data_IF_965042207787
#
_entry.id   IF_965042207787
#
_cell.length_a   1.000
_cell.length_b   1.000
_cell.length_c   1.000
_cell.angle_alpha   90.00
_cell.angle_beta   90.00
_cell.angle_gamma   90.00
#
_symmetry.space_group_name_H-M   'P 1'
#
loop_
_entity.id
_entity.type
_entity.pdbx_description
1 polymer ?
#
# COMPACT_ATOMS: atom_id res chain seq x y z
N UNK A 1 26.84 6.29 13.59
CA UNK A 1 26.95 7.31 12.82
C UNK A 1 25.36 7.50 12.29
N UNK A 2 25.35 8.96 12.45
CA UNK A 2 23.98 9.65 11.96
C UNK A 2 24.08 9.45 10.46
N UNK A 3 23.30 8.55 9.91
CA UNK A 3 23.48 8.49 8.46
C UNK A 3 22.05 9.77 8.07
N UNK A 4 22.35 10.63 7.88
CA UNK A 4 21.40 12.16 7.10
C UNK A 4 20.78 11.70 5.94
N UNK A 5 19.64 11.07 6.30
CA UNK A 5 18.19 11.22 5.44
C UNK A 5 17.89 12.55 4.68
N UNK A 6 18.10 13.05 3.64
CA UNK A 6 17.88 14.10 3.11
C UNK A 6 15.94 14.00 2.44
N UNK A 7 15.20 14.72 3.29
CA UNK A 7 13.81 14.09 2.82
C UNK A 7 13.19 15.83 2.18
N UNK A 8 13.34 15.78 1.09
CA UNK A 8 12.80 16.55 0.61
C UNK A 8 11.47 16.94 0.69
N UNK A 9 10.55 17.74 1.58
CA UNK A 9 9.07 18.13 1.49
C UNK A 9 8.92 19.28 1.08
N UNK A 10 8.58 19.69 0.03
CA UNK A 10 8.17 21.42 -1.02
C UNK A 10 7.08 21.34 -0.76
N UNK A 11 6.47 21.96 -0.09
CA UNK A 11 4.97 22.18 0.20
C UNK A 11 4.41 22.55 -1.06
N UNK A 12 3.21 21.90 -1.84
CA UNK A 12 2.39 22.54 -2.78
C UNK A 12 0.87 22.25 -2.68
N UNK A 13 0.49 23.55 -3.02
CA UNK A 13 -1.18 23.66 -3.01
C UNK A 13 -2.17 22.49 -3.64
N UNK A 14 -2.96 21.93 -2.83
CA UNK A 14 -3.80 21.52 -3.58
C UNK A 14 -4.54 21.75 -4.50
N UNK A 15 -4.64 21.70 -5.84
CA UNK A 15 -5.33 21.75 -6.78
C UNK A 15 -6.18 21.00 -7.44
N UNK A 16 -7.86 20.96 -7.25
CA UNK A 16 -8.72 19.98 -7.77
C UNK A 16 -8.56 19.68 -9.33
N UNK A 17 -8.26 18.48 -9.86
CA UNK A 17 -8.56 17.61 -11.16
C UNK A 17 -9.96 16.60 -11.16
N UNK A 18 -11.02 16.91 -11.52
CA UNK A 18 -12.02 16.66 -12.36
C UNK A 18 -11.84 15.41 -12.83
N UNK A 19 -12.07 14.06 -13.05
CA UNK A 19 -12.39 13.30 -13.79
C UNK A 19 -13.54 12.39 -13.82
N UNK A 20 -14.06 12.06 -14.76
CA UNK A 20 -15.64 11.76 -14.49
C UNK A 20 -15.65 10.14 -14.91
N UNK A 21 -14.60 9.36 -14.43
CA UNK A 21 -14.95 8.55 -14.00
C UNK A 21 -15.69 7.86 -12.51
N UNK A 22 -16.25 7.40 -12.79
CA UNK A 22 -17.63 7.60 -11.26
C UNK A 22 -16.34 6.44 -10.21
N UNK A 23 -15.11 6.63 -10.02
CA UNK A 23 -14.44 5.88 -8.57
C UNK A 23 -15.59 6.13 -7.86
N UNK A 24 -16.35 5.12 -7.39
CA UNK A 24 -17.04 4.52 -6.56
C UNK A 24 -16.25 4.81 -5.31
N UNK A 25 -15.65 5.99 -4.56
CA UNK A 25 -14.63 5.55 -3.13
C UNK A 25 -15.39 4.98 -2.24
N UNK A 26 -14.22 4.06 -1.62
CA UNK A 26 -14.49 3.55 -0.22
C UNK A 26 -15.83 4.24 0.72
N UNK A 27 -15.67 5.50 0.28
CA UNK A 27 -16.50 6.17 1.65
C UNK A 27 -18.05 6.51 0.72
N UNK A 28 -18.41 6.69 -0.57
CA UNK A 28 -19.48 6.23 -1.49
C UNK A 28 -20.35 5.16 -0.91
N UNK A 29 -19.25 3.97 -1.53
CA UNK A 29 -19.80 2.77 -1.34
C UNK A 29 -20.25 2.64 0.30
N UNK A 30 -19.36 2.89 0.91
CA UNK A 30 -19.96 2.34 2.83
C UNK A 30 -21.04 3.51 3.11
N UNK A 31 -21.67 4.38 2.13
CA UNK A 31 -22.37 5.75 2.22
C UNK A 31 -23.60 4.60 1.76
N UNK A 32 -23.77 4.37 0.93
CA UNK A 32 -24.81 3.17 0.10
C UNK A 32 -24.82 2.32 1.16
N UNK A 33 -23.81 1.51 1.34
CA UNK A 33 -24.15 0.76 2.32
C UNK A 33 -24.76 0.90 3.60
N UNK A 34 -24.30 2.13 4.46
CA UNK A 34 -25.17 2.63 5.92
C UNK A 34 -26.81 2.72 5.45
N UNK A 35 -26.79 3.57 4.43
CA UNK A 35 -27.92 3.87 4.02
C UNK A 35 -29.25 2.86 3.82
N UNK A 36 -28.22 1.63 3.07
CA UNK A 36 -29.49 0.58 3.02
C UNK A 36 -29.57 -0.15 4.12
N UNK A 37 -28.34 -0.89 5.43
CA UNK A 37 -28.84 -1.11 6.55
C UNK A 37 -30.28 -0.84 7.15
N UNK A 38 -30.08 0.87 7.17
CA UNK A 38 -30.89 1.56 7.73
C UNK A 38 -32.30 1.35 7.05
N UNK A 39 -32.31 1.52 5.97
CA UNK A 39 -33.68 1.31 5.15
C UNK A 39 -33.95 0.16 5.33
N UNK A 40 -33.47 -1.84 5.35
CA UNK A 40 -33.88 -2.72 5.56
C UNK A 40 -34.22 -2.88 6.87
N UNK A 41 -33.70 -2.04 7.92
CA UNK A 41 -33.77 -1.78 9.48
C UNK A 41 -35.36 -1.22 10.08
N UNK A 42 -35.63 -0.15 8.71
CA UNK A 42 -36.86 0.54 8.99
C UNK A 42 -38.07 -0.48 8.25
N UNK A 43 -38.17 -1.09 7.29
CA UNK A 43 -38.93 -1.91 6.22
C UNK A 43 -39.24 -3.04 7.80
N UNK A 44 -37.76 -4.03 8.39
CA UNK A 44 -38.34 -4.76 9.09
C UNK A 44 -39.28 -4.70 10.43
N UNK A 45 -38.85 -3.27 10.81
CA UNK A 45 -39.73 -2.95 11.78
C UNK A 45 -41.08 -2.41 11.81
N UNK A 46 -41.02 -1.75 10.94
CA UNK A 46 -42.66 -1.30 10.28
C UNK A 46 -43.98 -2.40 9.67
N UNK A 47 -42.45 -3.87 9.35
CA UNK A 47 -43.35 -5.00 8.93
C UNK A 47 -43.82 -6.17 10.14
N UNK A 48 -42.69 -6.22 10.91
CA UNK A 48 -42.64 -7.03 12.59
C UNK A 48 -43.76 -6.93 13.30
N UNK A 49 -43.59 -5.80 13.64
CA UNK A 49 -44.24 -5.32 14.95
C UNK A 49 -45.99 -4.91 14.47
N UNK A 50 -46.45 -4.45 13.29
CA UNK A 50 -47.88 -4.60 12.74
C UNK A 50 -48.36 -5.94 12.46
N UNK A 51 -47.57 -7.48 12.11
CA UNK A 51 -48.12 -8.72 11.13
C UNK A 51 -47.49 -9.64 12.28
N UNK A 52 -46.73 -9.20 13.25
CA UNK A 52 -46.38 -10.12 14.85
C UNK A 52 -47.60 -11.12 15.02
N UNK A 53 -48.61 -10.63 15.33
CA UNK A 53 -49.89 -11.03 16.19
C UNK A 53 -50.14 -11.83 15.22
N UNK A 54 -50.28 -11.46 13.62
CA UNK A 54 -50.99 -11.76 12.90
C UNK A 54 -50.13 -13.66 12.59
N UNK A 55 -48.95 -14.07 12.44
CA UNK A 55 -47.84 -14.85 12.36
C UNK A 55 -48.17 -15.72 13.89
N UNK A 56 -48.08 -14.61 14.67
CA UNK A 56 -48.19 -16.06 15.76
C UNK A 56 -50.02 -16.46 16.13
N UNK A 57 -50.94 -15.87 15.19
CA UNK A 57 -52.24 -16.27 15.01
C UNK A 57 -52.10 -17.29 14.34
N UNK A 58 -51.59 -17.12 12.80
CA UNK A 58 -51.64 -18.43 12.12
C UNK A 58 -51.34 -19.34 12.17
N UNK A 59 -49.78 -19.26 13.12
CA UNK A 59 -48.94 -20.52 12.83
C UNK A 59 -49.50 -21.56 14.83
N UNK A 60 -49.67 -20.59 15.67
CA UNK A 60 -49.59 -20.86 17.21
C UNK A 60 -51.11 -20.71 17.50
N UNK A 61 -52.51 -20.17 16.80
CA UNK A 61 -53.83 -20.12 17.34
C UNK A 61 -53.96 -19.16 17.89
N UNK A 62 -54.88 -18.78 18.53
CA UNK A 62 -55.47 -17.57 19.16
C UNK A 62 -54.75 -17.72 20.95
N UNK A 63 -54.75 -18.60 21.52
CA UNK A 63 -54.72 -19.47 23.02
C UNK A 63 -53.06 -18.45 23.77
N UNK A 64 -52.02 -18.51 22.52
CA UNK A 64 -50.73 -18.13 23.14
C UNK A 64 -51.26 -16.75 23.10
N UNK A 65 -51.61 -15.68 22.31
CA UNK A 65 -52.16 -14.46 21.92
C UNK A 65 -52.86 -13.67 23.83
N UNK A 66 -53.09 -15.13 24.56
CA UNK A 66 -53.68 -14.52 25.99
C UNK A 66 -52.19 -14.09 26.62
N UNK A 67 -51.26 -14.49 26.53
CA UNK A 67 -49.82 -14.47 27.35
C UNK A 67 -48.95 -13.23 27.16
N UNK A 68 -49.32 -12.31 27.36
CA UNK A 68 -48.36 -10.82 26.96
C UNK A 68 -46.87 -11.38 27.12
N UNK A 69 -46.28 -11.60 28.35
CA UNK A 69 -45.10 -12.15 28.44
C UNK A 69 -44.77 -12.95 27.34
N UNK A 70 -44.93 -14.09 26.82
CA UNK A 70 -44.90 -14.50 25.54
C UNK A 70 -44.87 -13.77 24.52
N UNK A 71 -45.30 -13.41 24.31
CA UNK A 71 -45.30 -12.35 22.74
C UNK A 71 -44.31 -11.33 22.69
N UNK A 72 -44.81 -10.95 24.36
CA UNK A 72 -42.96 -10.25 24.21
C UNK A 72 -41.71 -10.66 24.03
N UNK A 73 -41.74 -11.93 24.88
CA UNK A 73 -40.45 -12.58 24.10
C UNK A 73 -40.11 -13.34 22.52
N UNK A 74 -41.23 -13.37 22.64
CA UNK A 74 -40.90 -13.88 20.74
C UNK A 74 -40.96 -12.64 19.87
N UNK A 75 -41.00 -11.44 20.10
CA UNK A 75 -40.99 -10.20 19.84
C UNK A 75 -39.19 -9.90 19.91
N UNK A 76 -38.98 -10.05 21.02
CA UNK A 76 -36.99 -10.12 21.31
C UNK A 76 -36.81 -10.86 20.73
N UNK A 77 -37.01 -12.54 20.23
CA UNK A 77 -36.21 -13.34 19.75
C UNK A 77 -36.20 -12.71 18.65
N UNK A 78 -37.35 -12.44 17.47
CA UNK A 78 -37.58 -11.77 16.36
C UNK A 78 -36.31 -10.15 16.21
N UNK A 79 -36.26 -9.54 16.64
CA UNK A 79 -35.53 -8.82 16.60
C UNK A 79 -34.21 -9.33 16.70
N UNK A 80 -33.75 -9.62 18.17
CA UNK A 80 -31.96 -10.32 18.26
C UNK A 80 -32.19 -11.77 16.98
N UNK A 81 -32.65 -12.02 16.00
CA UNK A 81 -32.46 -13.18 14.99
C UNK A 81 -32.13 -12.05 13.70
N UNK A 82 -32.82 -10.51 13.42
CA UNK A 82 -32.75 -10.06 13.00
C UNK A 82 -31.55 -9.02 12.84
N UNK A 83 -31.24 -8.58 14.11
CA UNK A 83 -29.83 -8.13 14.51
C UNK A 83 -28.58 -8.97 14.05
N UNK A 84 -28.58 -10.21 14.77
CA UNK A 84 -27.53 -11.00 14.05
C UNK A 84 -27.08 -11.12 13.16
N UNK A 85 -28.62 -10.95 11.69
CA UNK A 85 -28.53 -11.53 10.74
C UNK A 85 -27.61 -10.37 9.99
N UNK A 86 -27.96 -8.84 10.14
CA UNK A 86 -27.31 -7.55 9.79
C UNK A 86 -25.77 -7.43 9.99
N UNK A 87 -25.11 -8.06 11.07
CA UNK A 87 -23.95 -8.06 11.79
C UNK A 87 -23.18 -9.07 10.67
N UNK A 88 -23.86 -10.46 10.76
CA UNK A 88 -23.36 -10.95 9.42
C UNK A 88 -22.98 -10.55 8.33
N UNK A 89 -23.73 -9.47 7.91
CA UNK A 89 -23.92 -9.31 6.42
C UNK A 89 -22.48 -7.96 6.78
N UNK A 90 -22.57 -7.21 7.56
CA UNK A 90 -21.82 -6.28 7.66
C UNK A 90 -20.52 -6.90 7.94
N UNK A 91 -20.51 -7.20 8.63
CA UNK A 91 -18.91 -8.37 8.79
C UNK A 91 -18.46 -8.63 7.32
N UNK A 92 -19.18 -9.39 6.49
CA UNK A 92 -19.02 -10.14 5.22
C UNK A 92 -18.58 -9.26 4.52
N UNK A 93 -19.44 -8.18 4.54
CA UNK A 93 -19.07 -7.05 3.64
C UNK A 93 -17.87 -6.17 3.84
N UNK A 94 -17.36 -6.01 5.18
CA UNK A 94 -16.10 -4.86 6.03
C UNK A 94 -14.92 -6.18 5.40
N UNK A 95 -15.07 -7.69 5.43
CA UNK A 95 -14.54 -8.73 4.84
C UNK A 95 -13.78 -8.70 3.22
N UNK A 96 -14.37 -8.00 2.54
CA UNK A 96 -14.73 -8.04 1.39
C UNK A 96 -14.27 -6.51 0.87
N UNK A 97 -14.74 -5.80 1.37
CA UNK A 97 -13.96 -4.13 1.23
C UNK A 97 -12.65 -4.22 1.73
N UNK A 98 -12.27 -4.58 3.30
CA UNK A 98 -10.79 -5.04 3.46
C UNK A 98 -9.32 -5.95 2.89
N UNK A 99 -10.46 -7.59 1.90
CA UNK A 99 -9.68 -7.58 0.95
C UNK A 99 -9.62 -7.07 -0.86
N UNK A 100 -10.50 -6.14 -1.20
CA UNK A 100 -10.62 -5.46 -1.77
C UNK A 100 -9.21 -4.21 -2.09
N UNK A 101 -9.17 -4.22 -0.59
CA UNK A 101 -7.98 -2.77 -0.32
C UNK A 101 -6.64 -3.38 0.19
N UNK A 102 -6.51 -4.61 -0.30
CA UNK A 102 -4.82 -5.17 0.24
C UNK A 102 -4.42 -5.26 -1.40
N UNK A 103 -3.98 -4.03 -2.10
CA UNK A 103 -3.21 -3.91 -2.88
C UNK A 103 -1.77 -3.87 -1.99
N UNK A 104 -0.83 -4.67 -1.94
CA UNK A 104 0.29 -4.09 -1.23
C UNK A 104 1.42 -2.83 -2.26
N UNK A 105 1.22 -1.65 -1.40
CA UNK A 105 1.34 -0.99 -2.24
C UNK A 105 3.12 -0.75 -2.50
N UNK A 106 3.32 -0.03 -4.13
CA UNK A 106 4.80 -0.37 -4.42
C UNK A 106 5.69 0.64 -4.34
N UNK A 107 7.00 0.57 -3.95
CA UNK A 107 7.70 1.10 -3.75
C UNK A 107 9.13 1.09 -4.86
N UNK A 108 9.17 2.11 -5.46
CA UNK A 108 10.47 1.43 -6.49
C UNK A 108 11.75 2.38 -5.70
N UNK A 109 12.70 1.23 -5.66
CA UNK A 109 14.19 1.61 -5.56
C UNK A 109 14.90 1.77 -6.93
N UNK A 110 15.36 2.66 -7.10
CA UNK A 110 16.65 3.22 -8.18
C UNK A 110 18.08 3.15 -7.90
N UNK A 111 18.45 1.63 -8.49
CA UNK A 111 20.22 1.59 -8.27
C UNK A 111 21.32 2.00 -9.58
N UNK A 112 22.15 2.32 -9.07
CA UNK A 112 23.10 3.08 -10.58
C UNK A 112 23.56 1.52 -11.31
N UNK A 113 23.75 1.74 -12.58
CA UNK A 113 24.12 0.82 -13.61
C UNK A 113 25.61 0.71 -13.75
N UNK A 114 26.10 1.59 -12.87
CA UNK A 114 28.13 1.91 -12.88
C UNK A 114 28.94 1.66 -12.08
N UNK A 115 29.66 0.24 -12.54
CA UNK A 115 30.33 -0.28 -11.66
C UNK A 115 31.94 0.15 -11.70
N UNK A 116 32.40 1.11 -12.22
CA UNK A 116 34.03 1.00 -12.33
C UNK A 116 34.45 2.52 -11.81
N UNK A 117 34.99 3.02 -10.97
CA UNK A 117 35.73 4.38 -11.16
C UNK A 117 36.62 4.97 -12.15
N UNK A 118 36.93 6.29 -12.49
CA UNK A 118 37.58 6.22 -13.38
C UNK A 118 39.65 5.69 -13.48
N UNK A 119 39.77 5.15 -11.69
CA UNK A 119 40.80 4.67 -11.74
C UNK A 119 41.27 3.11 -11.83
N UNK A 120 39.95 3.07 -11.83
CA UNK A 120 40.49 1.69 -12.25
C UNK A 120 39.66 0.63 -11.26
N UNK A 121 38.81 1.06 -10.01
CA UNK A 121 38.89 0.85 -8.72
C UNK A 121 37.10 -0.11 -8.93
N UNK A 122 36.63 -0.88 -8.34
CA UNK A 122 35.27 -1.04 -8.65
C UNK A 122 34.52 -0.46 -7.72
N UNK A 123 33.15 -0.31 -8.17
CA UNK A 123 32.12 0.86 -7.41
C UNK A 123 30.79 -0.07 -7.84
N UNK A 124 29.60 0.82 -7.47
CA UNK A 124 28.50 0.89 -7.12
C UNK A 124 27.39 1.41 -6.42
N UNK A 125 26.01 0.59 -6.01
CA UNK A 125 25.44 1.20 -4.95
C UNK A 125 25.90 0.82 -3.63
N UNK A 126 25.65 1.34 -2.61
CA UNK A 126 25.92 1.31 -1.46
C UNK A 126 24.80 0.01 -0.74
N UNK A 127 25.72 -0.68 -0.13
CA UNK A 127 24.79 -1.72 0.57
C UNK A 127 23.89 -1.54 1.63
N UNK A 128 24.06 -0.75 3.19
CA UNK A 128 23.60 -0.21 4.12
C UNK A 128 22.32 0.50 3.34
N UNK A 129 22.44 1.58 2.49
CA UNK A 129 21.76 2.62 2.01
C UNK A 129 20.49 1.88 1.02
N UNK A 130 20.57 0.83 1.26
CA UNK A 130 19.19 -0.21 0.08
C UNK A 130 18.60 -1.20 1.34
N UNK A 131 19.89 -1.77 2.05
CA UNK A 131 19.50 -2.33 3.13
C UNK A 131 18.72 -2.28 4.03
N UNK A 132 19.37 -1.37 4.96
CA UNK A 132 18.45 -0.77 5.99
C UNK A 132 16.84 -0.31 5.78
N UNK A 133 16.69 0.81 4.80
CA UNK A 133 15.22 0.93 3.76
C UNK A 133 14.13 -0.65 3.78
N UNK A 134 15.00 -1.25 3.01
CA UNK A 134 14.59 -2.29 2.98
C UNK A 134 13.86 -2.91 3.85
N UNK A 135 15.14 -3.52 4.99
CA UNK A 135 14.35 -4.11 5.53
C UNK A 135 13.07 -3.96 6.59
N UNK A 136 13.05 -2.38 6.74
CA UNK A 136 11.97 -1.87 7.43
C UNK A 136 10.94 -1.90 6.71
N UNK A 137 10.78 -1.69 5.47
CA UNK A 137 9.45 -1.62 3.90
C UNK A 137 8.99 -2.71 3.43
N UNK A 138 9.76 -3.99 3.61
CA UNK A 138 9.56 -4.86 3.07
C UNK A 138 8.36 -5.49 3.38
N UNK A 139 7.98 -5.45 4.56
CA UNK A 139 7.04 -6.42 5.36
C UNK A 139 5.61 -4.94 5.02
N UNK A 140 5.49 -3.97 4.80
CA UNK A 140 4.49 -3.31 4.14
C UNK A 140 3.95 -3.04 3.14
N UNK A 141 5.52 -2.94 2.19
CA UNK A 141 5.20 -2.78 0.49
C UNK A 141 6.01 -3.59 -0.30
N UNK A 142 5.01 -3.44 -1.72
CA UNK A 142 6.40 -4.36 -2.60
C UNK A 142 7.09 -3.50 -2.93
N UNK A 143 8.20 -4.26 -2.60
CA UNK A 143 9.79 -3.14 -3.33
C UNK A 143 10.01 -3.85 -4.26
N UNK A 144 10.01 -2.98 -5.61
CA UNK A 144 10.67 -3.40 -6.54
C UNK A 144 12.18 -2.96 -7.24
N UNK A 145 13.13 -3.22 -8.21
CA UNK A 145 13.96 -2.45 -8.29
C UNK A 145 14.29 -2.32 -10.03
N UNK A 146 14.42 -1.11 -10.23
CA UNK A 146 15.28 -0.58 -11.83
C UNK A 146 16.50 0.17 -11.31
N UNK A 147 17.07 0.14 -12.82
CA UNK A 147 18.45 0.53 -12.95
C UNK A 147 18.74 1.43 -14.49
N UNK A 148 19.20 1.68 -14.95
CA UNK A 148 19.43 2.81 -15.92
C UNK A 148 19.39 1.75 -17.07
N UNK A 149 20.20 0.73 -17.22
CA UNK A 149 20.47 -0.11 -18.16
C UNK A 149 19.32 -1.45 -17.84
N UNK A 150 18.58 -1.95 -16.71
CA UNK A 150 17.67 -3.08 -16.13
C UNK A 150 19.11 -3.95 -15.62
N UNK A 151 18.12 -4.94 -15.46
CA UNK A 151 19.14 -6.21 -14.75
C UNK A 151 20.25 -5.98 -14.11
N UNK A 152 21.55 -6.39 -13.87
CA UNK A 152 22.24 -6.39 -12.59
C UNK A 152 22.81 -5.06 -12.24
N UNK A 153 22.43 -4.95 -11.17
CA UNK A 153 22.94 -3.84 -10.56
C UNK A 153 24.02 -4.02 -9.86
N UNK A 154 25.46 -3.19 -10.18
CA UNK A 154 26.74 -3.14 -9.07
C UNK A 154 26.69 -2.90 -7.86
N UNK A 155 26.57 -4.01 -6.89
CA UNK A 155 27.12 -3.68 -5.60
C UNK A 155 28.41 -2.86 -5.34
N UNK A 156 28.75 -2.10 -4.35
CA UNK A 156 29.69 -1.36 -4.53
C UNK A 156 30.40 -2.33 -2.75
N UNK A 157 31.93 -3.14 -3.95
CA UNK A 157 32.59 -4.25 -2.67
C UNK A 157 32.85 -3.52 -1.29
N UNK A 158 33.46 -2.22 -1.38
CA UNK A 158 33.91 -1.71 -0.23
C UNK A 158 32.65 -1.60 0.85
N UNK A 159 31.46 -1.16 0.17
CA UNK A 159 30.20 -1.00 1.44
C UNK A 159 30.05 -2.16 1.97
N UNK A 160 30.48 -3.72 1.14
CA UNK A 160 29.95 -5.32 1.44
C UNK A 160 30.90 -5.00 2.80
N UNK A 161 32.16 -5.00 2.66
CA UNK A 161 33.57 -4.90 3.52
C UNK A 161 33.19 -3.91 4.49
N UNK A 162 32.97 -2.78 4.61
CA UNK A 162 32.61 -2.10 5.44
C UNK A 162 31.87 -2.21 6.70
N UNK A 163 30.74 -2.73 6.40
CA UNK A 163 29.28 -3.57 6.78
C UNK A 163 29.00 -4.93 7.24
N UNK A 164 30.12 -5.37 6.94
CA UNK A 164 30.42 -7.10 6.91
C UNK A 164 29.42 -7.72 8.14
N UNK A 165 29.85 -6.86 9.40
CA UNK A 165 28.92 -7.06 10.68
C UNK A 165 27.81 -6.66 10.94
N UNK A 166 27.22 -5.49 10.24
CA UNK A 166 25.81 -4.97 10.48
C UNK A 166 25.12 -6.36 9.96
N UNK A 167 23.75 -6.34 10.95
CA UNK A 167 23.39 -7.75 11.47
C UNK A 167 22.08 -7.49 9.56
N UNK A 168 21.46 -6.09 9.81
CA UNK A 168 20.42 -5.90 8.76
C UNK A 168 21.45 -6.14 7.42
N UNK A 169 22.17 -5.94 6.94
CA UNK A 169 23.28 -6.13 5.96
C UNK A 169 23.34 -7.89 5.75
N UNK A 170 23.50 -8.20 6.46
CA UNK A 170 24.06 -9.74 6.59
C UNK A 170 22.58 -10.06 5.70
N UNK A 171 21.15 -9.82 6.78
CA UNK A 171 20.01 -10.48 6.46
C UNK A 171 19.38 -10.20 5.07
N UNK A 172 20.15 -8.81 4.51
CA UNK A 172 19.45 -8.26 3.14
C UNK A 172 20.50 -8.90 2.05
N UNK A 173 21.78 -9.43 2.28
CA UNK A 173 22.81 -10.27 1.19
C UNK A 173 21.81 -11.77 1.53
N UNK A 174 21.21 -11.76 2.67
CA UNK A 174 21.00 -13.73 2.82
C UNK A 174 19.90 -13.67 2.10
N UNK A 175 18.85 -12.17 2.23
CA UNK A 175 17.47 -12.54 1.74
C UNK A 175 17.07 -12.89 -0.05
N UNK A 176 16.97 -13.79 -0.19
CA UNK A 176 16.54 -14.43 -1.76
C UNK A 176 15.71 -13.46 -2.54
N UNK A 177 14.57 -12.66 -1.83
CA UNK A 177 14.14 -11.40 -2.56
C UNK A 177 14.62 -10.66 -2.76
N UNK A 178 15.22 -10.15 -1.91
CA UNK A 178 15.97 -9.14 -2.37
C UNK A 178 17.27 -9.24 -3.13
N UNK A 179 17.85 -10.36 -2.85
CA UNK A 179 18.93 -10.77 -4.20
C UNK A 179 18.37 -10.86 -5.29
N UNK A 180 17.25 -11.63 -5.66
CA UNK A 180 16.76 -12.18 -6.87
C UNK A 180 15.84 -10.21 -7.88
N UNK A 181 15.64 -8.99 -7.10
CA UNK A 181 15.44 -7.81 -6.77
C UNK A 181 16.56 -7.41 -7.73
N UNK A 182 17.63 -7.02 -6.57
CA UNK A 182 18.75 -6.33 -7.36
C UNK A 182 19.76 -6.75 -8.27
N UNK A 183 19.70 -7.84 -8.88
CA UNK A 183 20.24 -8.71 -9.78
C UNK A 183 19.46 -9.03 -11.10
N UNK A 184 18.19 -8.36 -10.96
CA UNK A 184 16.76 -8.10 -12.25
C UNK A 184 16.46 -7.11 -11.72
N UNK A 185 17.47 -6.24 -11.82
CA UNK A 185 16.29 -4.86 -12.20
C UNK A 185 15.87 -4.39 -13.10
N UNK A 186 14.66 -3.93 -13.35
CA UNK A 186 13.73 -2.83 -14.38
C UNK A 186 14.58 -2.07 -15.26
N UNK A 187 14.91 -2.02 -16.42
CA UNK A 187 14.99 -0.67 -16.88
C UNK A 187 13.77 0.88 -16.51
N UNK A 188 14.68 1.67 -16.60
CA UNK A 188 14.23 2.74 -15.63
C UNK A 188 13.18 3.01 -17.07
N UNK A 189 13.57 3.09 -18.50
CA UNK A 189 12.18 3.34 -19.62
C UNK A 189 10.93 2.43 -19.43
N UNK A 190 11.20 1.45 -18.69
CA UNK A 190 9.87 0.68 -18.95
C UNK A 190 9.37 0.96 -17.58
N UNK A 191 9.41 1.76 -16.98
CA UNK A 191 8.76 2.17 -15.13
C UNK A 191 7.49 2.87 -15.76
N UNK A 192 6.49 2.41 -15.35
CA UNK A 192 5.03 3.35 -15.29
C UNK A 192 4.96 3.62 -13.81
N UNK A 193 5.12 5.30 -13.67
CA UNK A 193 5.00 6.03 -12.25
C UNK A 193 3.89 5.31 -11.92
N UNK A 194 2.50 5.31 -12.01
CA UNK A 194 1.31 5.07 -11.64
C UNK A 194 1.64 4.17 -10.66
N UNK A 195 2.13 2.39 -11.32
CA UNK A 195 2.29 1.39 -10.28
C UNK A 195 2.79 1.81 -8.94
N UNK A 196 3.53 2.85 -8.82
CA UNK A 196 4.29 2.85 -7.20
C UNK A 196 4.03 4.27 -6.91
N UNK A 197 4.06 4.12 -5.32
CA UNK A 197 3.67 5.30 -4.33
C UNK A 197 4.55 5.86 -4.02
N UNK A 198 6.03 5.63 -4.12
CA UNK A 198 6.75 6.17 -3.79
C UNK A 198 8.45 5.68 -4.78
N UNK A 199 9.00 6.37 -4.90
CA UNK A 199 10.71 6.16 -5.07
C UNK A 199 11.99 6.72 -4.29
N UNK A 200 12.82 5.60 -4.12
CA UNK A 200 13.77 5.94 -3.27
C UNK A 200 15.11 5.68 -4.78
N UNK A 201 15.95 6.31 -4.50
CA UNK A 201 17.38 6.64 -5.10
C UNK A 201 18.14 6.14 -3.52
N UNK A 202 18.99 5.07 -4.46
CA UNK A 202 20.26 4.65 -3.38
C UNK A 202 21.10 5.15 -4.01
N UNK A 203 22.15 5.33 -2.85
CA UNK A 203 23.33 5.75 -3.46
C UNK A 203 24.23 5.03 -3.38
N UNK A 204 25.57 5.20 -2.94
CA UNK A 204 26.59 4.30 -3.11
C UNK A 204 28.03 5.67 -4.31
N UNK A 205 28.73 5.17 -5.17
CA UNK A 205 29.42 6.54 -5.96
C UNK A 205 28.87 6.34 -7.27
N UNK A 206 28.57 5.43 -7.27
CA UNK A 206 27.93 5.07 -8.95
C UNK A 206 26.86 5.97 -9.37
N UNK A 207 25.91 6.50 -8.95
CA UNK A 207 24.77 7.54 -9.11
C UNK A 207 25.42 8.85 -9.22
N UNK A 208 26.91 8.82 -9.21
CA UNK A 208 27.12 10.48 -9.85
C UNK A 208 27.85 10.08 -10.59
N UNK A 209 28.33 9.35 -11.53
CA UNK A 209 28.35 8.63 -13.17
C UNK A 209 27.62 8.37 -14.40
N UNK A 210 26.09 8.26 -14.11
CA UNK A 210 25.21 7.50 -14.60
C UNK A 210 23.85 8.09 -14.64
N UNK A 211 23.57 8.32 -13.29
CA UNK A 211 22.25 8.81 -12.58
C UNK A 211 22.06 10.51 -12.90
N UNK A 212 23.07 10.91 -12.67
CA UNK A 212 23.46 12.22 -12.87
C UNK A 212 22.77 13.21 -13.79
N UNK A 213 23.53 12.68 -15.18
CA UNK A 213 22.92 12.87 -16.11
C UNK A 213 22.21 12.00 -17.05
N UNK A 214 21.57 11.30 -16.27
CA UNK A 214 19.92 10.36 -16.74
C UNK A 214 18.87 11.08 -17.08
N UNK A 215 18.80 11.90 -18.11
CA UNK A 215 17.03 12.60 -18.36
C UNK A 215 15.95 11.26 -18.11
N UNK A 216 15.95 10.07 -18.30
CA UNK A 216 14.78 8.80 -18.06
C UNK A 216 14.81 9.20 -16.40
N UNK A 217 15.74 9.43 -15.94
CA UNK A 217 15.91 9.21 -14.45
C UNK A 217 15.73 10.57 -13.82
N UNK A 218 15.44 11.75 -14.20
CA UNK A 218 15.59 13.35 -14.23
C UNK A 218 13.92 12.94 -14.42
N UNK A 219 13.23 12.85 -15.34
CA UNK A 219 11.88 12.68 -15.80
C UNK A 219 11.35 12.13 -14.92
N UNK A 220 11.73 10.85 -14.79
CA UNK A 220 11.10 10.01 -13.67
C UNK A 220 11.08 10.71 -12.24
N UNK A 221 12.15 10.80 -11.60
CA UNK A 221 11.62 11.92 -10.40
C UNK A 221 10.59 13.12 -10.39
N UNK A 222 10.59 13.60 -11.40
CA UNK A 222 9.99 14.79 -11.83
C UNK A 222 8.39 14.59 -12.19
N UNK A 223 8.61 13.44 -12.49
CA UNK A 223 6.90 12.50 -12.65
C UNK A 223 5.78 12.38 -11.30
N UNK A 224 7.48 11.91 -10.72
CA UNK A 224 6.82 11.01 -9.36
C UNK A 224 5.87 12.25 -8.21
N UNK A 225 7.10 13.27 -8.45
CA UNK A 225 6.95 14.69 -7.84
C UNK A 225 5.23 15.57 -8.48
N UNK A 226 5.66 15.51 -9.38
CA UNK A 226 4.42 16.18 -10.34
C UNK A 226 2.96 15.59 -9.92
N UNK A 227 3.42 14.06 -9.59
CA UNK A 227 1.95 13.66 -9.30
C UNK A 227 1.72 13.19 -7.34
N UNK A 228 2.41 13.81 -6.77
CA UNK A 228 2.47 14.45 -5.46
C UNK A 228 2.96 12.97 -4.67
N UNK A 229 3.76 12.23 -5.24
CA UNK A 229 3.95 10.98 -4.78
C UNK A 229 5.76 11.60 -3.49
N UNK A 230 5.95 10.75 -2.86
CA UNK A 230 7.16 10.90 -1.92
C UNK A 230 8.26 10.09 -2.98
N UNK A 231 8.90 11.09 -3.27
CA UNK A 231 11.04 11.27 -3.41
C UNK A 231 11.70 11.13 -2.91
N UNK A 232 12.74 9.84 -2.51
CA UNK A 232 13.62 9.98 -1.23
C UNK A 232 14.89 9.41 -2.01
N UNK A 233 16.09 9.94 -1.47
CA UNK A 233 17.46 10.16 -2.06
C UNK A 233 18.54 10.12 -0.92
N UNK A 234 19.82 9.26 -0.79
CA UNK A 234 20.72 8.95 -0.18
C UNK A 234 21.80 9.33 -0.14
N UNK A 235 22.87 9.59 0.61
CA UNK A 235 23.84 9.81 -0.15
C UNK A 235 24.14 10.72 -0.94
N UNK A 236 25.22 10.19 -1.94
CA UNK A 236 25.07 10.21 -3.65
C UNK A 236 23.78 10.25 -4.49
N UNK A 237 22.46 9.64 -3.89
CA UNK A 237 21.44 8.94 -4.70
C UNK A 237 20.60 10.72 -5.23
N UNK A 238 20.91 11.63 -3.98
CA UNK A 238 20.52 12.84 -4.52
C UNK A 238 20.70 13.57 -5.72
N UNK A 239 22.26 13.04 -6.75
CA UNK A 239 22.89 13.50 -7.84
C UNK A 239 21.72 13.02 -8.94
N UNK A 240 20.83 11.75 -8.81
CA UNK A 240 19.99 11.77 -10.06
C UNK A 240 18.75 12.81 -10.55
N UNK A 241 18.54 13.62 -9.09
CA UNK A 241 17.35 14.23 -9.11
C UNK A 241 17.85 15.67 -10.36
N UNK A 242 19.14 15.75 -10.80
CA UNK A 242 19.15 16.78 -11.47
C UNK A 242 20.02 18.48 -10.69
#
# INVERSE_FOLDING_TARGET
MLSYFIFFRIHQKEERRDERTVKLNASTLFNYLVRLIILISLLLITFIIPYSSTIINLFFGTNLLKNYNLILYVHLYLIKMLLNGINGITETFIQSVMSIQQTTQKILFVLTSHDIFPNGHPTGWCLPEAAHPYCVLENHFTIEWASPKGGHAPLDPSSVENFKDDVECKQFLSDNKAKQGYENTKKLTDINVNDYVALVYVGGHGPCFDLSEDKTSIKLAEEFWKQGKLVSAVCHGPAALG
#
